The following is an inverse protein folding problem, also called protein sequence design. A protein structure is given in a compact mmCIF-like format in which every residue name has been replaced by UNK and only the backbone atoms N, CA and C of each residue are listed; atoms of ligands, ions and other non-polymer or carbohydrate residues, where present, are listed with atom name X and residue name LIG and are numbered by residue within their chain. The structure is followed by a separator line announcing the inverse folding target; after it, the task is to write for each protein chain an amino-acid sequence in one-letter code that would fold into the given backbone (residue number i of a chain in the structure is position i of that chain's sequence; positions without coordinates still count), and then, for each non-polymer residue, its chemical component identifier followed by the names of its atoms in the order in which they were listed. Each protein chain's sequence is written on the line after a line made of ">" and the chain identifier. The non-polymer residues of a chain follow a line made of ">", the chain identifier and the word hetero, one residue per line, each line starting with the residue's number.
data_IF_006161039802
#
_entry.id   IF_006161039802
#
_cell.length_a   1.000
_cell.length_b   1.000
_cell.length_c   1.000
_cell.angle_alpha   90.00
_cell.angle_beta   90.00
_cell.angle_gamma   90.00
#
_symmetry.space_group_name_H-M   'P 1'
#
loop_
_entity.id
_entity.type
_entity.pdbx_description
1 polymer ?
#
# COMPACT_ATOMS: atom_id res chain seq x y z
N UNK A 1 22.19 16.15 17.08
CA UNK A 1 20.76 16.15 17.42
C UNK A 1 19.67 16.25 16.60
N UNK A 2 19.76 16.85 15.72
CA UNK A 2 18.54 17.35 14.70
C UNK A 2 18.89 16.12 13.45
N UNK A 3 20.27 15.91 13.29
CA UNK A 3 20.88 15.21 11.70
C UNK A 3 20.48 14.11 12.21
N UNK A 4 20.73 13.64 13.40
CA UNK A 4 21.05 11.87 13.50
C UNK A 4 19.41 11.52 13.69
N UNK A 5 18.62 12.55 13.90
CA UNK A 5 16.66 12.17 13.97
C UNK A 5 16.15 12.43 12.08
N UNK A 6 17.08 13.31 11.49
CA UNK A 6 16.26 12.92 10.31
C UNK A 6 17.02 11.84 10.04
N UNK A 7 18.06 11.11 9.84
CA UNK A 7 19.01 9.82 9.61
C UNK A 7 17.71 9.06 9.98
N UNK A 8 17.62 8.84 11.28
CA UNK A 8 16.86 7.60 11.55
C UNK A 8 15.31 7.75 10.73
N UNK A 9 14.35 8.98 10.35
CA UNK A 9 13.37 8.72 10.26
C UNK A 9 13.58 8.63 8.59
N UNK A 10 14.66 8.96 7.96
CA UNK A 10 14.82 8.58 6.01
C UNK A 10 14.59 7.42 6.37
N UNK A 11 15.62 6.31 7.41
CA UNK A 11 15.64 4.64 6.91
C UNK A 11 13.84 4.14 7.54
N UNK A 12 13.36 4.88 8.31
CA UNK A 12 11.90 4.32 8.32
C UNK A 12 11.07 4.84 6.78
N UNK A 13 11.38 5.69 7.06
CA UNK A 13 10.69 6.11 5.51
C UNK A 13 11.14 5.38 4.26
N UNK A 14 12.57 4.84 3.89
CA UNK A 14 12.77 3.62 3.18
C UNK A 14 12.18 2.61 2.84
N UNK A 15 12.60 2.22 4.51
CA UNK A 15 11.82 0.78 4.62
C UNK A 15 10.45 0.91 4.42
N UNK A 16 8.97 1.54 4.85
CA UNK A 16 7.86 1.86 4.10
C UNK A 16 7.78 2.17 3.14
N UNK A 17 8.79 2.39 2.44
CA UNK A 17 8.87 2.41 0.79
C UNK A 17 8.69 1.85 -0.28
N UNK A 18 9.64 1.04 0.31
CA UNK A 18 9.72 -0.37 -0.38
C UNK A 18 8.66 -1.77 0.25
N UNK A 19 7.78 -1.37 1.72
CA UNK A 19 6.98 -1.91 1.64
C UNK A 19 5.52 -1.39 0.65
N UNK A 20 5.43 -0.20 0.38
CA UNK A 20 4.38 0.31 -0.19
C UNK A 20 4.89 -0.37 -1.68
N UNK A 21 5.99 0.00 -2.48
CA UNK A 21 6.58 -0.85 -3.27
C UNK A 21 6.41 -1.93 -3.29
N UNK A 22 6.25 -2.87 -3.03
CA UNK A 22 6.22 -4.32 -2.87
C UNK A 22 4.38 -4.60 -3.24
N UNK A 23 3.98 -4.18 -2.01
CA UNK A 23 2.32 -4.20 -2.05
C UNK A 23 1.71 -3.75 -3.51
N UNK A 24 2.21 -2.54 -3.78
CA UNK A 24 1.51 -2.42 -5.22
C UNK A 24 2.18 -2.99 -6.74
N UNK A 25 3.08 -3.57 -6.00
CA UNK A 25 3.09 -4.98 -7.27
C UNK A 25 2.06 -6.26 -7.27
N UNK A 26 2.25 -6.48 -5.74
CA UNK A 26 1.41 -7.79 -5.23
C UNK A 26 -0.04 -7.20 -5.66
N UNK A 27 -0.63 -5.83 -5.70
CA UNK A 27 -1.79 -5.84 -6.09
C UNK A 27 -2.09 -5.34 -7.41
N UNK A 28 -1.60 -5.09 -8.07
CA UNK A 28 -0.92 -5.15 -9.11
C UNK A 28 -1.29 -6.58 -9.97
N UNK A 29 -0.64 -7.39 -9.33
CA UNK A 29 -1.05 -8.82 -9.88
C UNK A 29 -2.20 -9.35 -9.50
N UNK A 30 -2.51 -9.22 -8.58
CA UNK A 30 -3.83 -9.84 -7.67
C UNK A 30 -5.24 -9.12 -8.58
N UNK A 31 -4.95 -8.16 -8.97
CA UNK A 31 -5.59 -7.65 -10.23
C UNK A 31 -6.02 -7.87 -11.32
N UNK A 32 -4.72 -8.48 -11.78
CA UNK A 32 -4.84 -9.44 -13.03
C UNK A 32 -5.20 -10.65 -12.69
N UNK A 33 -4.95 -11.17 -11.82
CA UNK A 33 -5.03 -12.53 -11.43
C UNK A 33 -6.63 -12.76 -10.98
N UNK A 34 -7.84 -11.52 -10.82
CA UNK A 34 -9.11 -11.22 -10.61
C UNK A 34 -9.36 -11.24 -11.71
N UNK A 35 -9.50 -10.36 -12.20
CA UNK A 35 -9.55 -10.55 -14.10
C UNK A 35 -9.63 -11.76 -14.86
N UNK A 36 -8.82 -12.60 -14.77
CA UNK A 36 -9.01 -13.87 -15.09
C UNK A 36 -9.81 -14.98 -14.40
N UNK A 37 -9.42 -14.95 -13.50
CA UNK A 37 -10.56 -15.55 -12.02
C UNK A 37 -12.00 -15.60 -13.02
N UNK A 38 -12.64 -14.04 -12.63
CA UNK A 38 -13.80 -13.11 -13.05
C UNK A 38 -14.79 -13.85 -14.54
N UNK A 39 -13.64 -13.55 -15.64
CA UNK A 39 -13.88 -14.29 -16.90
C UNK A 39 -14.29 -15.82 -16.90
N UNK A 40 -13.58 -16.59 -15.57
CA UNK A 40 -13.99 -18.04 -15.74
C UNK A 40 -15.35 -18.36 -14.45
N UNK A 41 -15.54 -17.39 -14.21
CA UNK A 41 -16.83 -17.23 -13.58
C UNK A 41 -18.03 -17.08 -14.18
N UNK A 42 -17.87 -15.61 -14.96
CA UNK A 42 -19.02 -15.78 -15.96
C UNK A 42 -19.18 -16.60 -17.28
N UNK A 43 -18.25 -17.22 -17.28
CA UNK A 43 -18.59 -18.37 -18.26
C UNK A 43 -18.65 -20.00 -17.74
N UNK A 44 -19.55 -20.14 -16.65
CA UNK A 44 -19.88 -20.63 -15.31
C UNK A 44 -19.04 -21.75 -14.60
N UNK A 45 -18.04 -21.57 -14.93
CA UNK A 45 -16.37 -22.50 -14.66
C UNK A 45 -16.14 -21.89 -12.56
N UNK A 46 -17.44 -21.51 -11.92
CA UNK A 46 -17.14 -21.71 -10.96
C UNK A 46 -18.65 -20.82 -10.06
N UNK A 47 -18.36 -20.92 -8.96
CA UNK A 47 -19.75 -20.14 -8.04
C UNK A 47 -19.32 -19.12 -7.95
N UNK A 48 -21.20 -18.41 -7.44
CA UNK A 48 -20.98 -17.40 -6.32
C UNK A 48 -19.94 -17.10 -5.42
N UNK A 49 -20.31 -18.39 -4.04
CA UNK A 49 -19.65 -17.51 -3.27
C UNK A 49 -18.24 -17.96 -3.57
N UNK A 50 -17.42 -18.66 -4.39
CA UNK A 50 -16.34 -18.74 -4.96
C UNK A 50 -15.96 -17.68 -5.70
N UNK A 51 -16.62 -16.59 -5.80
CA UNK A 51 -16.78 -15.05 -6.80
C UNK A 51 -16.16 -14.57 -5.41
N UNK A 52 -17.52 -14.11 -4.82
CA UNK A 52 -17.31 -13.51 -3.41
C UNK A 52 -16.15 -13.45 -2.30
N UNK A 53 -15.72 -15.12 -2.33
CA UNK A 53 -14.57 -15.11 -1.74
C UNK A 53 -13.32 -14.58 -2.08
N UNK A 54 -12.92 -14.46 -3.60
CA UNK A 54 -11.87 -13.95 -3.82
C UNK A 54 -12.17 -12.26 -4.62
N UNK A 55 -13.34 -12.12 -4.48
CA UNK A 55 -13.42 -10.77 -4.33
C UNK A 55 -13.24 -9.84 -3.39
N UNK A 56 -13.16 -10.51 -1.71
CA UNK A 56 -12.93 -10.37 -0.66
C UNK A 56 -11.75 -10.09 -0.21
N UNK A 57 -11.02 -11.55 -1.00
CA UNK A 57 -9.14 -11.82 -0.67
C UNK A 57 -8.92 -10.57 -1.75
N UNK A 58 -9.11 -9.86 -2.94
CA UNK A 58 -8.87 -8.82 -3.41
C UNK A 58 -8.79 -7.60 -2.74
N UNK A 59 -9.81 -7.63 -1.96
CA UNK A 59 -10.33 -5.68 -1.45
C UNK A 59 -9.35 -5.86 -0.45
N UNK A 60 -8.42 -7.05 0.61
CA UNK A 60 -7.81 -6.97 1.81
C UNK A 60 -6.17 -6.88 1.01
N UNK A 61 -6.53 -7.60 0.10
CA UNK A 61 -4.88 -7.08 -0.79
C UNK A 61 -4.56 -5.24 -0.79
N UNK A 62 -5.83 -4.82 -1.74
CA UNK A 62 -5.63 -3.45 -1.98
C UNK A 62 -5.87 -2.35 -0.43
N UNK A 63 -6.39 -2.70 0.55
CA UNK A 63 -6.85 -2.41 1.58
C UNK A 63 -5.09 -2.19 2.24
N UNK A 64 -4.43 -3.39 2.38
CA UNK A 64 -3.09 -3.69 2.69
C UNK A 64 -2.00 -2.76 1.82
N UNK A 65 -2.37 -2.35 0.72
CA UNK A 65 -1.40 -1.86 -0.30
C UNK A 65 -1.70 -0.01 0.42
N UNK A 66 -3.01 -0.01 0.26
CA UNK A 66 -3.52 1.76 1.02
C UNK A 66 -3.04 1.70 1.78
N UNK A 67 -2.81 1.11 2.92
CA UNK A 67 -2.30 0.67 4.39
C UNK A 67 -0.58 0.72 4.52
N UNK A 68 0.15 0.61 3.26
CA UNK A 68 1.70 0.96 3.08
C UNK A 68 1.25 2.26 2.34
N UNK A 69 0.86 2.37 1.66
CA UNK A 69 1.35 3.72 1.18
C UNK A 69 1.05 5.11 2.26
N UNK A 70 0.14 4.84 2.92
CA UNK A 70 -0.27 5.67 4.29
C UNK A 70 0.64 5.53 5.18
N UNK A 71 1.78 4.63 5.23
CA UNK A 71 2.63 4.30 6.55
C UNK A 71 3.69 5.36 5.68
N UNK A 72 4.14 4.88 4.64
CA UNK A 72 4.92 5.58 4.12
C UNK A 72 4.78 7.33 3.86
N UNK A 73 3.62 7.92 3.64
CA UNK A 73 3.21 8.96 3.46
C UNK A 73 3.35 9.70 5.16
N UNK A 74 3.51 9.13 5.92
CA UNK A 74 3.39 9.75 6.85
C UNK A 74 4.58 9.35 7.70
N UNK A 75 5.76 8.72 7.62
CA UNK A 75 6.94 8.60 7.71
C UNK A 75 7.47 9.96 7.35
N UNK A 76 7.16 9.76 5.87
CA UNK A 76 7.64 11.30 4.85
C UNK A 76 6.98 12.53 5.55
N UNK A 77 6.29 12.66 6.17
CA UNK A 77 5.84 13.63 6.92
C UNK A 77 6.27 14.27 8.59
N UNK A 78 6.89 13.25 8.77
CA UNK A 78 7.59 13.01 10.33
C UNK A 78 8.82 13.50 9.77
N UNK A 79 9.60 13.57 8.68
CA UNK A 79 10.72 14.39 8.03
C UNK A 79 11.02 15.63 7.47
N UNK A 80 9.55 15.93 7.09
CA UNK A 80 8.90 17.47 6.90
C UNK A 80 8.89 18.08 8.22
N UNK A 81 8.84 17.17 9.08
CA UNK A 81 8.27 18.32 10.30
C UNK A 81 9.63 18.36 11.06
N UNK A 82 10.65 17.71 11.28
CA UNK A 82 12.18 17.51 11.53
C UNK A 82 12.73 18.77 10.82
N UNK A 83 12.79 18.97 9.53
CA UNK A 83 13.97 19.90 8.71
C UNK A 83 13.06 21.01 8.35
N UNK A 84 11.10 21.23 8.42
CA UNK A 84 10.85 22.19 7.66
C UNK A 84 10.02 23.22 9.22
N UNK A 85 9.73 22.50 9.99
CA UNK A 85 8.62 22.94 10.72
C UNK A 85 7.02 22.52 10.98
N UNK A 86 6.37 22.96 11.73
CA UNK A 86 4.77 22.58 11.62
C UNK A 86 4.36 23.55 10.69
N UNK A 87 4.65 24.38 10.57
CA UNK A 87 3.64 25.94 9.85
C UNK A 87 3.60 25.27 8.09
N UNK A 88 5.50 24.68 7.67
CA UNK A 88 5.65 24.29 6.32
C UNK A 88 5.40 22.61 6.06
N UNK A 89 4.86 21.96 6.93
CA UNK A 89 4.77 20.38 6.38
C UNK A 89 3.73 19.68 6.04
N UNK A 90 2.24 20.35 6.01
CA UNK A 90 1.04 20.46 5.84
C UNK A 90 0.65 20.45 4.12
N UNK A 91 2.01 21.37 3.50
CA UNK A 91 1.85 21.77 2.15
C UNK A 91 2.75 20.76 1.42
#
# INVERSE_FOLDING_TARGET
>A
MTREKVAVALVKFDEGKTDFQIAQVVGARAIDQFKVFELRYIRGNNNTEGYLAKQSELDKIKANTYGSWGKMRRSLFEIKLLVLGVKDAEI
#
